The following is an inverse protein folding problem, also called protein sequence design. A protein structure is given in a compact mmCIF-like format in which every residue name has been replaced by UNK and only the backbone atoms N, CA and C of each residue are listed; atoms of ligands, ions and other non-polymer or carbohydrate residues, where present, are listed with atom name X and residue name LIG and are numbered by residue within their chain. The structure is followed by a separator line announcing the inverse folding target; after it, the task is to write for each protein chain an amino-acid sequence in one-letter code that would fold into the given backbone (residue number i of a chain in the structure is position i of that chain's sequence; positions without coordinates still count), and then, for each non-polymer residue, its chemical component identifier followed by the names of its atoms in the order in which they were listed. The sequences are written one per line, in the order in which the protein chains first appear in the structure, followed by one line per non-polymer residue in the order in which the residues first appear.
data_IF_348326455889
#
_entry.id   IF_348326455889
#
_cell.length_a   1.000
_cell.length_b   1.000
_cell.length_c   1.000
_cell.angle_alpha   90.00
_cell.angle_beta   90.00
_cell.angle_gamma   90.00
#
_symmetry.space_group_name_H-M   'P 1'
#
loop_
_entity.id
_entity.type
_entity.pdbx_description
1 polymer ?
#
# COMPACT_ATOMS: atom_id res chain seq x y z
N UNK A 1 85.41 -1.73 2.21
CA UNK A 1 84.52 -2.94 1.52
C UNK A 1 83.20 -2.58 1.55
N UNK A 2 83.06 -2.85 0.33
CA UNK A 2 81.35 -2.71 -0.14
C UNK A 2 80.49 -3.55 -0.23
N UNK A 3 79.50 -3.90 0.72
CA UNK A 3 78.45 -4.86 0.33
C UNK A 3 76.99 -4.39 -0.08
N UNK A 4 76.98 -4.68 -0.95
CA UNK A 4 75.85 -3.73 -1.46
C UNK A 4 74.40 -4.81 -1.15
N UNK A 5 73.06 -4.32 -0.57
CA UNK A 5 72.06 -4.57 -0.69
C UNK A 5 71.27 -4.35 -1.29
N UNK A 6 71.00 -5.15 -2.72
CA UNK A 6 69.53 -4.51 -3.62
C UNK A 6 69.12 -6.12 -3.38
N UNK A 7 67.85 -6.13 -2.87
CA UNK A 7 66.77 -6.86 -3.05
C UNK A 7 65.93 -6.63 -2.31
N UNK A 8 64.60 -6.03 -1.90
CA UNK A 8 63.29 -6.89 -1.84
C UNK A 8 62.40 -5.58 -1.79
N UNK A 9 61.68 -5.13 -2.80
CA UNK A 9 60.58 -4.37 -3.30
C UNK A 9 60.03 -5.33 -4.19
N UNK A 10 58.99 -5.83 -3.89
CA UNK A 10 58.54 -6.07 -5.56
C UNK A 10 57.42 -7.55 -5.33
N UNK A 11 56.77 -7.54 -3.55
CA UNK A 11 56.10 -8.77 -3.40
C UNK A 11 54.60 -7.89 -2.83
N UNK A 12 54.48 -6.61 -2.34
CA UNK A 12 53.37 -5.83 -1.42
C UNK A 12 52.12 -5.89 -2.17
N UNK A 13 52.47 -5.34 -3.46
CA UNK A 13 51.61 -4.75 -4.75
C UNK A 13 50.99 -5.82 -5.57
N UNK A 14 51.32 -6.89 -5.86
CA UNK A 14 50.86 -8.01 -6.20
C UNK A 14 49.32 -8.86 -5.33
N UNK A 15 50.04 -8.68 -3.80
CA UNK A 15 48.88 -9.03 -3.36
C UNK A 15 47.67 -7.82 -2.95
N UNK A 16 47.93 -6.99 -3.13
CA UNK A 16 46.65 -5.74 -2.27
C UNK A 16 45.76 -5.80 -3.51
N UNK A 17 45.88 -6.03 -5.16
CA UNK A 17 45.21 -5.85 -6.21
C UNK A 17 44.46 -7.29 -6.23
N UNK A 18 44.99 -8.36 -6.02
CA UNK A 18 44.47 -9.71 -5.90
C UNK A 18 43.17 -9.61 -4.70
N UNK A 19 43.39 -9.12 -3.71
CA UNK A 19 42.60 -9.14 -2.63
C UNK A 19 41.27 -7.73 -2.96
N UNK A 20 41.67 -7.11 -4.04
CA UNK A 20 41.14 -5.71 -4.00
C UNK A 20 40.06 -6.63 -5.27
N UNK A 21 40.40 -7.06 -6.26
CA UNK A 21 39.80 -7.77 -7.27
C UNK A 21 38.85 -8.85 -7.03
N UNK A 22 38.89 -9.76 -6.16
CA UNK A 22 38.24 -10.71 -5.24
C UNK A 22 37.36 -10.05 -4.41
N UNK A 23 37.80 -8.92 -3.60
CA UNK A 23 36.43 -8.48 -2.93
C UNK A 23 35.25 -7.65 -3.97
N UNK A 24 36.06 -7.03 -5.10
CA UNK A 24 35.01 -6.14 -5.89
C UNK A 24 34.67 -7.55 -7.08
N UNK A 25 34.96 -8.30 -6.98
CA UNK A 25 34.02 -10.06 -7.61
C UNK A 25 33.11 -10.43 -6.82
N UNK A 26 33.40 -10.38 -5.56
CA UNK A 26 32.03 -10.98 -4.45
C UNK A 26 31.25 -9.60 -4.78
N UNK A 27 31.28 -8.63 -4.46
CA UNK A 27 30.13 -7.46 -4.64
C UNK A 27 29.58 -7.21 -6.05
N UNK A 28 30.42 -7.59 -6.84
CA UNK A 28 29.55 -7.37 -7.89
C UNK A 28 28.07 -9.10 -8.21
N UNK A 29 29.20 -10.14 -7.47
CA UNK A 29 28.23 -11.61 -7.53
C UNK A 29 27.15 -10.62 -6.77
N UNK A 30 26.86 -10.47 -5.19
CA UNK A 30 26.02 -10.25 -4.37
C UNK A 30 25.27 -9.45 -4.77
N UNK A 31 25.57 -8.26 -5.78
CA UNK A 31 24.30 -7.38 -6.52
C UNK A 31 23.89 -7.90 -7.51
N UNK A 32 24.42 -8.65 -8.34
CA UNK A 32 23.67 -9.66 -9.55
C UNK A 32 22.67 -10.66 -8.41
N UNK A 33 22.93 -11.29 -7.30
CA UNK A 33 22.40 -12.29 -6.63
C UNK A 33 20.93 -11.49 -6.01
N UNK A 34 21.41 -10.67 -5.86
CA UNK A 34 20.35 -9.65 -4.97
C UNK A 34 19.21 -8.86 -6.19
N UNK A 35 19.66 -8.42 -7.55
CA UNK A 35 18.97 -8.13 -8.66
C UNK A 35 18.19 -9.12 -8.80
N UNK A 36 19.00 -10.49 -8.81
CA UNK A 36 17.85 -12.00 -9.27
C UNK A 36 16.98 -11.89 -8.53
N UNK A 37 17.36 -12.07 -7.12
CA UNK A 37 16.25 -11.93 -6.08
C UNK A 37 15.14 -11.07 -6.25
N UNK A 38 15.50 -10.04 -6.23
CA UNK A 38 14.72 -8.82 -6.46
C UNK A 38 13.11 -9.40 -7.69
N UNK A 39 13.76 -9.80 -9.01
CA UNK A 39 13.30 -10.50 -10.26
C UNK A 39 12.45 -11.30 -9.91
N UNK A 40 13.26 -12.00 -9.46
CA UNK A 40 12.36 -13.32 -8.84
C UNK A 40 10.92 -13.14 -8.20
N UNK A 41 11.49 -12.41 -7.25
CA UNK A 41 10.36 -12.02 -5.91
C UNK A 41 9.46 -10.96 -7.08
N UNK A 42 9.74 -10.30 -7.57
CA UNK A 42 8.69 -9.61 -8.56
C UNK A 42 7.82 -10.59 -9.26
N UNK A 43 8.35 -11.62 -9.71
CA UNK A 43 7.47 -12.39 -10.89
C UNK A 43 6.39 -13.67 -9.93
N UNK A 44 7.08 -13.68 -8.65
CA UNK A 44 6.13 -14.51 -7.57
C UNK A 44 4.90 -14.27 -7.14
N UNK A 45 4.07 -13.02 -7.14
CA UNK A 45 3.18 -12.73 -6.96
C UNK A 45 1.77 -13.60 -7.48
N UNK A 46 1.28 -14.33 -6.76
CA UNK A 46 -0.15 -15.54 -7.31
C UNK A 46 -0.89 -14.63 -8.14
N UNK A 47 -1.03 -13.21 -8.14
CA UNK A 47 -2.42 -12.19 -8.73
C UNK A 47 -1.41 -11.02 -9.30
N UNK A 48 -0.93 -11.33 -10.52
CA UNK A 48 -0.73 -10.10 -11.85
C UNK A 48 -1.51 -8.46 -11.33
N UNK A 49 -0.14 -7.47 -10.53
CA UNK A 49 -1.09 -6.46 -10.07
C UNK A 49 -0.10 -5.35 -10.73
N UNK A 50 0.09 -6.06 -11.99
CA UNK A 50 1.15 -4.83 -13.27
C UNK A 50 0.10 -3.76 -13.43
N UNK A 51 -1.38 -3.96 -13.61
CA UNK A 51 -2.14 -2.44 -14.38
C UNK A 51 -2.65 -2.05 -13.00
N UNK A 52 -2.80 -2.61 -11.79
CA UNK A 52 -2.45 -1.80 -10.52
C UNK A 52 -1.77 -0.80 -10.22
N UNK A 53 -0.59 -1.30 -10.68
CA UNK A 53 0.81 -0.41 -10.45
C UNK A 53 0.81 0.20 -11.26
N UNK A 54 0.58 0.42 -12.27
CA UNK A 54 0.26 1.00 -13.70
C UNK A 54 -0.56 2.10 -12.90
N UNK A 55 -1.69 2.01 -12.79
CA UNK A 55 -2.82 3.19 -12.46
C UNK A 55 -2.34 3.71 -10.84
N UNK A 56 -1.86 3.26 -9.92
CA UNK A 56 -1.41 3.74 -8.66
C UNK A 56 -0.16 5.06 -8.81
N UNK A 57 0.81 4.55 -9.85
CA UNK A 57 2.06 5.27 -9.98
C UNK A 57 1.78 6.42 -10.66
N UNK A 58 0.49 6.31 -11.53
CA UNK A 58 0.35 7.62 -12.45
C UNK A 58 -0.61 8.68 -11.53
N UNK A 59 -1.68 7.94 -10.61
CA UNK A 59 -2.06 8.75 -9.62
C UNK A 59 -1.80 9.32 -8.49
N UNK A 60 -0.80 8.57 -7.66
CA UNK A 60 -0.51 8.61 -6.99
C UNK A 60 0.93 10.10 -6.66
N UNK A 61 1.09 11.52 -6.59
CA UNK A 61 1.73 12.22 -6.56
C UNK A 61 2.51 12.93 -5.12
N UNK A 62 3.79 12.60 -5.61
CA UNK A 62 4.80 13.20 -4.14
C UNK A 62 5.42 14.34 -4.23
N UNK A 63 4.60 15.43 -3.60
CA UNK A 63 5.53 17.07 -3.36
C UNK A 63 5.91 17.38 -2.73
N UNK A 64 7.13 16.99 -2.20
CA UNK A 64 7.75 17.36 -0.66
C UNK A 64 7.17 17.31 0.45
N UNK A 65 6.40 15.59 0.63
CA UNK A 65 6.11 15.40 1.92
C UNK A 65 5.30 14.11 1.12
N UNK A 66 4.23 13.54 2.18
CA UNK A 66 3.38 12.33 1.95
C UNK A 66 2.86 12.28 0.69
N UNK A 67 2.71 11.09 0.06
CA UNK A 67 1.38 10.88 -1.52
C UNK A 67 0.40 11.43 -1.59
N UNK A 68 -0.13 11.83 -2.78
CA UNK A 68 -1.13 12.07 -2.43
C UNK A 68 -2.00 11.96 -3.93
N UNK A 69 -3.37 11.82 -3.87
CA UNK A 69 -4.26 11.26 -4.60
C UNK A 69 -5.01 12.20 -5.97
N UNK A 70 -4.35 12.17 -7.35
CA UNK A 70 -4.96 13.20 -8.37
C UNK A 70 -6.72 12.57 -8.69
N UNK A 71 -7.03 13.05 -7.83
CA UNK A 71 -8.59 12.62 -8.10
C UNK A 71 -8.83 13.08 -9.44
N UNK A 72 -8.64 14.30 -9.66
CA UNK A 72 -9.15 15.28 -11.40
C UNK A 72 -8.86 14.52 -12.32
N UNK A 73 -7.34 13.87 -12.81
CA UNK A 73 -6.78 13.09 -13.43
C UNK A 73 -7.74 11.61 -13.70
N UNK A 74 -7.95 11.29 -12.66
CA UNK A 74 -8.85 9.60 -12.00
C UNK A 74 -10.39 9.98 -12.86
N UNK A 75 -10.82 11.27 -12.74
CA UNK A 75 -11.81 11.30 -12.90
C UNK A 75 -12.15 11.70 -14.40
N UNK A 76 -11.11 12.12 -14.97
CA UNK A 76 -10.92 12.44 -16.20
C UNK A 76 -10.62 12.01 -17.38
N UNK A 77 -9.51 10.51 -17.06
CA UNK A 77 -9.00 9.93 -17.83
C UNK A 77 -9.39 8.44 -17.50
N UNK A 78 -9.37 8.02 -16.32
CA UNK A 78 -9.45 6.75 -15.95
C UNK A 78 -10.41 6.00 -14.65
N UNK A 79 -11.40 6.64 -14.75
CA UNK A 79 -12.30 5.88 -13.79
C UNK A 79 -12.71 4.89 -14.62
N UNK A 80 -12.99 4.60 -15.74
CA UNK A 80 -13.43 3.09 -16.25
C UNK A 80 -11.98 2.22 -15.06
N UNK A 81 -10.84 2.72 -15.41
CA UNK A 81 -9.55 2.05 -15.34
C UNK A 81 -9.98 1.18 -13.53
N UNK A 82 -10.23 2.08 -13.01
CA UNK A 82 -10.21 2.02 -11.91
C UNK A 82 -11.57 0.88 -11.32
N UNK A 83 -12.23 0.90 -12.03
CA UNK A 83 -13.42 0.05 -12.07
C UNK A 83 -12.97 -1.55 -12.11
N UNK A 84 -12.68 -0.97 -13.28
CA UNK A 84 -11.52 -2.59 -14.41
C UNK A 84 -10.97 -3.47 -13.03
N UNK A 85 -9.68 -2.46 -12.42
CA UNK A 85 -9.09 -3.07 -11.15
C UNK A 85 -10.22 -4.00 -9.91
N UNK A 86 -11.19 -2.91 -9.48
CA UNK A 86 -11.39 -3.41 -8.71
C UNK A 86 -12.52 -4.75 -9.33
N UNK A 87 -12.97 -5.01 -10.26
CA UNK A 87 -13.86 -6.22 -11.28
C UNK A 87 -12.33 -7.47 -10.96
N UNK A 88 -11.47 -6.74 -11.42
CA UNK A 88 -10.22 -7.61 -11.58
C UNK A 88 -9.85 -8.35 -10.13
N UNK A 89 -9.71 -7.27 -9.02
CA UNK A 89 -9.18 -8.20 -8.16
C UNK A 89 -10.75 -9.03 -7.24
N UNK A 90 -11.81 -8.47 -7.64
CA UNK A 90 -13.22 -9.12 -7.28
C UNK A 90 -13.49 -10.52 -8.06
N UNK A 91 -12.65 -11.03 -8.67
CA UNK A 91 -12.68 -12.03 -9.04
C UNK A 91 -11.23 -12.98 -8.91
N UNK A 92 -10.46 -12.67 -8.48
CA UNK A 92 -9.73 -13.81 -8.00
C UNK A 92 -10.20 -14.51 -6.87
N UNK A 93 -9.88 -15.74 -7.26
CA UNK A 93 -9.88 -17.15 -6.31
C UNK A 93 -8.27 -16.75 -5.27
N UNK A 94 -9.13 -16.54 -4.38
CA UNK A 94 -8.19 -16.27 -3.06
C UNK A 94 -7.65 -17.52 -1.82
N UNK A 95 -8.50 -18.24 -2.65
CA UNK A 95 -8.43 -19.68 -1.73
C UNK A 95 -7.19 -20.47 -1.05
N UNK A 96 -6.40 -20.56 -2.42
CA UNK A 96 -5.27 -21.18 -2.25
C UNK A 96 -3.79 -19.78 -1.94
N UNK A 97 -4.24 -18.70 -1.43
CA UNK A 97 -3.31 -17.61 -0.91
C UNK A 97 -2.74 -17.96 0.03
N UNK A 98 -1.31 -17.96 0.14
CA UNK A 98 -0.96 -17.83 1.85
C UNK A 98 -1.27 -16.59 2.68
N UNK A 99 -0.86 -16.72 3.90
CA UNK A 99 -1.35 -15.60 4.46
C UNK A 99 -0.66 -14.15 4.15
N UNK A 100 0.68 -14.33 3.67
CA UNK A 100 0.74 -12.88 2.92
C UNK A 100 0.04 -12.19 1.83
N UNK A 101 -0.03 -13.10 1.33
CA UNK A 101 -0.46 -12.86 0.20
C UNK A 101 -2.27 -12.50 -0.40
N UNK A 102 -3.10 -12.82 0.92
CA UNK A 102 -3.97 -12.91 1.17
C UNK A 102 -4.02 -11.13 1.91
N UNK A 103 -2.94 -10.90 2.86
CA UNK A 103 -2.76 -9.83 3.37
C UNK A 103 -2.76 -8.07 2.38
N UNK A 104 -1.85 -8.84 1.29
CA UNK A 104 -1.48 -7.97 0.36
C UNK A 104 -2.56 -7.81 -0.86
N UNK A 105 -3.66 -9.37 -0.82
CA UNK A 105 -4.82 -8.84 -1.96
C UNK A 105 -5.92 -8.23 -0.90
N UNK A 106 -6.04 -8.42 0.06
CA UNK A 106 -7.15 -7.81 0.96
C UNK A 106 -6.89 -5.64 1.10
N UNK A 107 -5.63 -5.38 1.44
CA UNK A 107 -4.98 -4.24 1.35
C UNK A 107 -5.06 -3.84 0.03
N UNK A 108 -4.66 -3.79 -1.15
CA UNK A 108 -4.77 -3.60 -2.19
C UNK A 108 -6.47 -3.70 -2.88
N UNK A 109 -7.10 -4.30 -2.58
CA UNK A 109 -8.73 -4.18 -2.84
C UNK A 109 -9.63 -3.46 -2.46
N UNK A 110 -9.29 -3.00 -0.91
CA UNK A 110 -9.56 -2.07 0.14
C UNK A 110 -9.08 -0.37 -0.25
N UNK A 111 -7.67 -0.57 -0.80
CA UNK A 111 -7.20 0.86 -1.14
C UNK A 111 -8.03 1.30 -2.30
N UNK A 112 -8.35 0.15 -3.82
CA UNK A 112 -8.86 0.55 -5.01
C UNK A 112 -10.44 0.65 -4.92
N UNK A 113 -10.81 -0.05 -3.91
CA UNK A 113 -12.73 0.34 -3.60
C UNK A 113 -12.69 1.60 -2.67
N UNK A 114 -11.59 1.97 -2.06
CA UNK A 114 -11.85 3.18 -1.43
C UNK A 114 -11.13 4.38 -2.09
N UNK A 115 -10.59 4.46 -3.63
CA UNK A 115 -10.61 5.23 -4.51
C UNK A 115 -11.89 5.33 -5.20
N UNK A 116 -12.39 4.38 -5.71
CA UNK A 116 -13.71 4.05 -6.52
C UNK A 116 -14.51 4.76 -5.54
N UNK A 117 -14.85 3.96 -4.72
CA UNK A 117 -15.97 4.83 -3.78
C UNK A 117 -15.51 6.41 -3.36
N UNK A 118 -14.52 7.52 -3.53
CA UNK A 118 -14.43 8.26 -3.31
C UNK A 118 -14.94 9.26 -4.42
N UNK A 119 -14.28 8.78 -6.06
CA UNK A 119 -14.61 8.77 -6.89
C UNK A 119 -16.08 9.23 -8.00
N UNK A 120 -16.97 8.42 -6.90
CA UNK A 120 -18.35 8.26 -6.79
C UNK A 120 -19.18 9.29 -6.31
N UNK A 121 -19.04 9.07 -4.86
CA UNK A 121 -19.37 9.72 -3.92
C UNK A 121 -19.47 10.91 -3.45
N UNK A 122 -17.70 11.16 -3.37
CA UNK A 122 -16.81 12.13 -2.77
C UNK A 122 -16.43 13.23 -3.96
N UNK A 123 -17.61 13.30 -4.97
CA UNK A 123 -17.18 14.15 -5.89
C UNK A 123 -17.65 15.50 -5.49
N UNK A 124 -16.81 16.66 -5.85
CA UNK A 124 -16.92 18.26 -5.72
C UNK A 124 -16.90 17.97 -3.90
N UNK A 125 -16.30 17.35 -3.01
CA UNK A 125 -16.47 17.34 -1.76
C UNK A 125 -15.16 17.79 -1.32
N UNK A 126 -14.86 18.99 -0.37
CA UNK A 126 -13.61 19.90 0.12
C UNK A 126 -13.21 18.62 1.18
N UNK A 127 -14.11 18.27 2.19
CA UNK A 127 -13.84 17.41 3.30
C UNK A 127 -14.61 15.91 3.29
N UNK A 128 -14.53 14.88 3.31
CA UNK A 128 -14.90 13.21 3.62
C UNK A 128 -16.21 13.38 5.07
N UNK A 129 -15.50 14.12 5.76
CA UNK A 129 -16.16 13.94 7.35
C UNK A 129 -17.39 13.19 7.09
N UNK A 130 -18.60 13.80 6.77
CA UNK A 130 -19.74 13.28 6.76
C UNK A 130 -20.09 11.73 6.09
N UNK A 131 -19.08 11.41 4.88
CA UNK A 131 -18.74 9.99 4.31
C UNK A 131 -18.06 9.11 4.68
N UNK A 132 -17.39 9.84 5.61
CA UNK A 132 -16.26 8.76 5.77
C UNK A 132 -16.88 8.35 7.33
N UNK A 133 -17.48 9.64 8.12
CA UNK A 133 -17.69 9.33 9.53
C UNK A 133 -16.42 8.83 10.60
N UNK A 134 -16.78 8.39 11.69
CA UNK A 134 -16.12 7.48 13.12
C UNK A 134 -15.87 6.01 12.77
N UNK A 135 -15.16 5.72 13.90
CA UNK A 135 -14.74 4.22 13.80
C UNK A 135 -16.98 3.80 14.47
N UNK A 136 -17.36 4.40 15.50
CA UNK A 136 -18.66 4.66 16.02
C UNK A 136 -20.05 4.84 15.29
N UNK A 137 -19.39 6.18 14.36
CA UNK A 137 -20.63 5.82 13.45
C UNK A 137 -20.11 6.05 11.86
N UNK A 138 -19.77 5.23 11.42
CA UNK A 138 -18.91 5.28 10.30
C UNK A 138 -20.25 5.71 9.36
N UNK A 139 -19.52 6.71 7.71
CA UNK A 139 -20.46 7.40 7.42
C UNK A 139 -20.83 6.10 5.52
N UNK A 140 -22.16 6.53 4.90
CA UNK A 140 -22.04 6.33 3.80
C UNK A 140 -20.96 5.48 2.54
N UNK A 141 -19.89 6.29 2.83
CA UNK A 141 -18.86 5.77 2.49
C UNK A 141 -17.84 4.64 2.63
N UNK A 142 -18.33 3.79 3.80
CA UNK A 142 -17.75 2.87 4.57
C UNK A 142 -18.92 1.82 4.62
N UNK A 143 -19.95 1.80 4.45
CA UNK A 143 -21.02 1.17 5.49
C UNK A 143 -21.90 0.69 4.08
N UNK A 144 -22.11 1.31 2.64
CA UNK A 144 -22.51 0.89 1.20
C UNK A 144 -21.75 0.01 1.15
N UNK A 145 -22.58 -1.27 0.49
CA UNK A 145 -21.78 -2.10 -0.15
C UNK A 145 -21.05 -2.22 -1.78
N UNK A 146 -20.01 -2.11 -1.91
CA UNK A 146 -19.47 -1.50 -2.72
C UNK A 146 -18.90 -3.19 -4.01
N UNK A 147 -18.42 -3.92 -3.43
CA UNK A 147 -17.90 -4.60 -4.00
C UNK A 147 -18.66 -6.37 -3.96
N UNK A 148 -18.57 -6.95 -4.88
CA UNK A 148 -19.04 -8.75 -4.67
C UNK A 148 -17.80 -9.61 -4.60
N UNK A 149 -17.48 -10.68 -3.66
CA UNK A 149 -16.03 -11.41 -4.04
C UNK A 149 -16.97 -12.47 -2.78
N UNK A 150 -16.32 -13.65 -4.15
CA UNK A 150 -16.98 -14.88 -3.98
C UNK A 150 -18.80 -14.99 -3.86
N UNK A 151 -19.84 -14.10 -4.42
CA UNK A 151 -20.92 -13.91 -4.40
C UNK A 151 -21.05 -13.07 -3.17
N UNK A 152 -20.66 -12.83 -1.78
CA UNK A 152 -21.12 -11.95 -0.69
C UNK A 152 -20.67 -10.49 -1.10
N UNK A 153 -21.62 -9.54 -1.04
CA UNK A 153 -21.63 -8.12 -1.24
C UNK A 153 -20.57 -7.55 0.30
N UNK A 154 -19.66 -6.49 -0.17
CA UNK A 154 -18.93 -6.29 0.90
C UNK A 154 -18.74 -4.73 0.89
N UNK A 155 -19.10 -4.11 1.74
CA UNK A 155 -18.86 -2.47 1.87
C UNK A 155 -16.96 -2.58 2.53
N UNK A 156 -16.95 -1.50 2.33
CA UNK A 156 -15.22 -0.57 2.98
C UNK A 156 -15.26 -1.22 4.26
N UNK A 157 -16.04 -1.17 4.94
CA UNK A 157 -15.99 -1.49 6.75
C UNK A 157 -15.86 -3.03 6.99
N UNK A 158 -16.53 -3.90 6.18
CA UNK A 158 -16.58 -5.28 5.79
C UNK A 158 -15.22 -6.18 5.94
N UNK A 159 -14.83 -5.21 4.57
CA UNK A 159 -13.78 -5.02 4.53
C UNK A 159 -12.25 -5.13 5.60
N UNK A 160 -12.22 -4.13 5.75
CA UNK A 160 -11.49 -3.43 6.73
C UNK A 160 -11.36 -4.31 8.36
N UNK A 161 -12.91 -4.46 8.81
CA UNK A 161 -13.13 -5.67 9.92
C UNK A 161 -12.16 -6.90 9.15
N UNK A 162 -12.14 -7.73 8.30
CA UNK A 162 -11.57 -8.56 7.87
C UNK A 162 -9.73 -8.58 7.53
N UNK A 163 -9.24 -7.67 7.10
CA UNK A 163 -7.70 -7.06 7.76
C UNK A 163 -7.86 -7.14 8.86
N UNK A 164 -8.29 -6.31 10.00
CA UNK A 164 -8.14 -6.46 11.34
C UNK A 164 -8.37 -7.48 12.37
N UNK A 165 -9.22 -8.59 11.93
CA UNK A 165 -9.62 -9.76 12.70
C UNK A 165 -8.91 -10.73 11.90
N UNK A 166 -8.60 -11.00 10.56
CA UNK A 166 -7.73 -12.12 10.34
C UNK A 166 -6.19 -12.11 9.94
N UNK A 167 -5.81 -10.85 10.34
CA UNK A 167 -3.81 -11.36 10.42
C UNK A 167 -3.70 -10.00 11.56
N UNK A 168 -2.65 -10.81 12.29
CA UNK A 168 -2.43 -10.67 13.73
C UNK A 168 -0.78 -9.61 13.37
N UNK A 169 -1.02 -8.63 12.89
CA UNK A 169 -0.35 -7.76 12.45
C UNK A 169 -0.97 -6.27 12.78
N UNK A 170 -0.06 -5.52 14.10
CA UNK A 170 -1.09 -4.14 14.36
C UNK A 170 -0.52 -3.22 13.18
N UNK A 171 0.13 -3.61 12.23
CA UNK A 171 0.55 -2.97 11.19
C UNK A 171 -0.33 -2.72 10.13
N UNK A 172 -1.29 -3.26 10.32
CA UNK A 172 -2.15 -3.44 9.22
C UNK A 172 -2.74 -2.07 9.01
N UNK A 173 -3.52 -1.17 10.28
CA UNK A 173 -3.36 0.37 10.38
C UNK A 173 -3.15 0.93 9.19
N UNK A 174 -1.98 0.84 9.16
CA UNK A 174 -1.00 1.92 7.88
C UNK A 174 -1.28 1.59 6.93
N UNK A 175 -1.45 0.43 6.47
CA UNK A 175 -2.11 0.01 5.00
C UNK A 175 -3.42 0.46 4.24
N UNK A 176 -4.02 1.29 5.64
CA UNK A 176 -5.44 1.02 5.28
C UNK A 176 -5.83 2.26 4.75
N UNK A 177 -6.02 2.67 3.29
CA UNK A 177 -6.38 4.32 3.28
C UNK A 177 -7.69 4.36 3.08
N UNK A 178 -7.89 5.76 3.80
CA UNK A 178 -9.08 6.60 4.33
C UNK A 178 -9.27 7.75 3.62
N UNK A 179 -8.99 7.71 2.06
CA UNK A 179 -9.29 8.85 1.10
C UNK A 179 -8.74 10.09 1.78
N UNK A 180 -8.75 10.32 2.86
CA UNK A 180 -8.26 11.79 3.53
C UNK A 180 -7.12 12.30 4.21
N UNK A 181 -6.99 13.52 4.49
CA UNK A 181 -5.15 13.64 4.42
C UNK A 181 -4.37 13.30 6.10
N UNK A 182 -5.58 13.23 6.85
CA UNK A 182 -5.13 12.54 7.95
C UNK A 182 -4.97 10.95 8.72
N UNK A 183 -5.28 10.39 7.09
CA UNK A 183 -4.91 9.04 7.36
C UNK A 183 -4.07 8.33 6.67
N UNK A 184 -3.93 7.31 6.22
CA UNK A 184 -2.33 6.45 5.92
C UNK A 184 -2.99 6.87 4.45
N UNK A 185 -1.48 6.67 3.61
CA UNK A 185 -1.21 7.33 2.47
C UNK A 185 -1.76 6.10 1.44
N UNK A 186 -2.07 5.93 0.61
CA UNK A 186 -2.27 5.38 -0.75
C UNK A 186 -1.24 5.23 -1.15
N UNK A 187 -0.60 3.58 -1.76
CA UNK A 187 0.88 3.25 -2.14
C UNK A 187 1.17 3.57 -3.48
N UNK A 188 2.04 4.07 -3.87
CA UNK A 188 1.98 4.05 -4.96
C UNK A 188 2.45 2.79 -6.04
N UNK A 189 2.78 1.63 -5.39
CA UNK A 189 2.36 0.05 -5.83
C UNK A 189 1.87 -1.01 -5.08
N UNK A 190 1.27 -1.84 -5.81
CA UNK A 190 0.40 -2.76 -4.83
C UNK A 190 1.17 -3.57 -3.90
N UNK A 191 0.73 -3.88 -2.84
CA UNK A 191 1.26 -4.90 -2.19
C UNK A 191 1.46 -6.07 -2.41
N UNK A 192 2.58 -7.05 -1.89
CA UNK A 192 2.72 -7.95 -2.57
C UNK A 192 3.18 -9.08 -1.44
N UNK A 193 3.03 -10.25 -1.64
CA UNK A 193 3.03 -11.36 -0.10
C UNK A 193 4.08 -11.14 0.18
N UNK A 194 5.35 -11.22 -0.49
CA UNK A 194 6.65 -11.21 -0.06
C UNK A 194 6.97 -9.74 0.86
N UNK A 195 6.74 -8.61 0.37
CA UNK A 195 7.09 -7.82 1.12
C UNK A 195 6.21 -6.65 2.06
N UNK A 196 4.98 -7.46 1.74
CA UNK A 196 3.92 -6.77 2.58
C UNK A 196 4.38 -6.40 4.01
N UNK A 197 4.75 -7.16 4.94
CA UNK A 197 5.17 -7.28 6.57
C UNK A 197 6.01 -5.95 6.31
N UNK A 198 7.37 -5.77 5.39
CA UNK A 198 8.17 -4.64 5.74
C UNK A 198 7.75 -3.49 5.10
N UNK A 199 7.03 -3.40 3.89
CA UNK A 199 6.22 -2.12 3.53
C UNK A 199 5.21 -1.68 4.79
N UNK A 200 4.56 -2.43 5.32
CA UNK A 200 3.62 -2.26 6.31
C UNK A 200 4.20 -1.70 7.22
N UNK A 201 5.57 -2.07 8.28
CA UNK A 201 6.73 -1.51 9.08
C UNK A 201 7.10 0.04 8.74
N UNK A 202 7.59 0.20 7.24
CA UNK A 202 8.02 1.40 6.75
C UNK A 202 6.42 2.23 6.51
N UNK A 203 5.42 1.80 6.19
CA UNK A 203 4.07 3.00 6.33
C UNK A 203 3.88 3.10 8.03
N UNK A 204 4.34 2.39 9.35
CA UNK A 204 3.92 2.92 10.33
C UNK A 204 4.93 3.64 10.85
N UNK A 205 5.89 3.76 10.18
CA UNK A 205 7.41 4.48 10.56
C UNK A 205 6.71 5.75 9.81
N UNK A 206 6.65 6.10 8.75
CA UNK A 206 6.11 6.97 8.04
C UNK A 206 5.55 7.88 8.41
N UNK A 207 4.12 6.97 8.80
CA UNK A 207 2.97 7.12 9.78
C UNK A 207 3.22 8.30 11.07
N UNK A 208 3.69 7.47 11.65
CA UNK A 208 3.67 7.78 12.89
C UNK A 208 4.73 9.20 13.27
N UNK A 209 5.76 9.02 12.48
CA UNK A 209 6.63 10.55 12.95
C UNK A 209 5.87 11.38 11.42
N UNK A 210 4.83 11.20 10.69
CA UNK A 210 4.61 12.56 10.40
C UNK A 210 3.51 13.74 10.75
N UNK A 211 3.73 14.96 10.57
CA UNK A 211 3.98 16.10 11.13
C UNK A 211 2.15 16.25 11.60
N UNK A 212 2.23 16.20 13.09
CA UNK A 212 0.62 16.82 13.14
C UNK A 212 -0.27 15.00 13.67
N UNK A 213 0.43 13.98 13.51
CA UNK A 213 0.05 13.12 13.42
C UNK A 213 -0.07 12.12 14.93
N UNK A 214 1.05 12.55 15.62
CA UNK A 214 1.68 11.82 16.82
C UNK A 214 2.63 13.19 17.66
N UNK A 215 2.17 13.83 18.90
CA UNK A 215 3.34 14.72 19.02
C UNK A 215 2.88 14.32 20.54
N UNK A 216 3.53 14.85 21.63
CA UNK A 216 3.80 14.96 23.05
C UNK A 216 3.86 16.49 23.60
N UNK A 217 2.81 16.89 24.31
CA UNK A 217 2.63 17.92 25.04
C UNK A 217 2.34 17.72 26.61
N UNK A 218 2.70 18.45 27.03
CA UNK A 218 2.68 18.38 28.68
C UNK A 218 2.83 17.21 29.17
N UNK A 219 3.44 15.93 28.83
CA UNK A 219 3.29 14.71 29.33
C UNK A 219 1.56 14.06 28.88
N UNK A 220 0.90 14.61 27.61
CA UNK A 220 -0.08 14.00 27.04
C UNK A 220 0.28 13.34 25.53
N UNK A 221 0.20 12.22 25.20
CA UNK A 221 0.48 11.99 23.54
C UNK A 221 -0.75 12.13 23.04
N UNK A 222 -0.86 12.99 22.17
CA UNK A 222 -1.85 13.63 20.92
C UNK A 222 -1.83 12.78 20.18
N UNK A 223 -2.52 12.21 19.57
CA UNK A 223 -2.83 11.49 18.57
C UNK A 223 -4.04 11.71 17.26
N UNK A 224 -3.85 11.51 16.64
CA UNK A 224 -4.86 11.22 15.48
C UNK A 224 -6.19 10.63 15.53
N UNK A 225 -7.30 10.22 15.25
CA UNK A 225 -8.42 9.32 15.76
C UNK A 225 -7.95 7.81 15.15
N UNK A 226 -6.90 7.61 13.99
CA UNK A 226 -7.44 6.37 13.19
C UNK A 226 -6.73 5.58 14.73
N UNK A 227 -5.84 5.55 15.57
CA UNK A 227 -5.27 5.04 16.73
C UNK A 227 -6.26 4.24 17.44
N UNK A 228 -6.58 5.00 17.96
CA UNK A 228 -8.07 4.80 18.61
C UNK A 228 -9.25 4.33 17.94
N UNK A 229 -9.77 4.56 16.54
CA UNK A 229 -10.39 3.64 15.99
C UNK A 229 -10.16 2.47 15.75
N UNK A 230 -9.00 1.93 16.19
CA UNK A 230 -8.50 0.73 16.09
C UNK A 230 -7.64 0.22 16.98
N UNK A 231 -7.79 0.82 18.20
CA UNK A 231 -7.51 0.20 19.78
C UNK A 231 -7.56 -0.82 19.81
N UNK A 232 -9.01 -0.98 20.26
CA UNK A 232 -9.37 -2.80 20.27
C UNK A 232 -8.92 -3.71 19.42
N UNK A 233 -8.74 -3.54 17.80
CA UNK A 233 -8.37 -4.76 16.85
C UNK A 233 -6.43 -4.88 17.13
N UNK A 234 -6.26 -3.71 16.54
CA UNK A 234 -4.80 -3.57 16.73
C UNK A 234 -4.09 -3.49 17.57
N UNK A 235 -4.42 -3.08 18.91
CA UNK A 235 -3.54 -2.60 20.25
C UNK A 235 -4.35 -3.44 21.69
N UNK A 236 -5.41 -4.20 21.07
CA UNK A 236 -6.01 -5.34 22.65
C UNK A 236 -6.61 -4.25 23.43
N UNK A 237 -7.11 -2.76 23.30
CA UNK A 237 -7.76 -2.19 23.97
C UNK A 237 -6.54 -1.50 25.22
N UNK A 238 -5.82 -1.71 24.65
CA UNK A 238 -4.20 -1.27 25.81
C UNK A 238 -3.40 -0.52 25.28
N UNK A 239 -3.63 0.73 26.10
CA UNK A 239 -2.69 2.10 26.37
C UNK A 239 -1.38 1.46 26.45
N UNK A 240 -0.66 0.89 26.95
CA UNK A 240 0.56 0.30 27.32
C UNK A 240 1.02 -0.47 25.45
N UNK A 241 0.36 -1.56 25.31
CA UNK A 241 0.55 -1.46 24.11
C UNK A 241 0.69 -0.45 22.50
N UNK A 242 -0.27 0.12 22.69
CA UNK A 242 -0.55 1.68 21.55
C UNK A 242 0.53 2.01 21.91
N UNK A 243 1.37 2.41 23.60
CA UNK A 243 2.37 3.43 23.83
C UNK A 243 3.58 2.82 23.44
N UNK A 244 3.69 0.98 23.66
CA UNK A 244 4.91 0.40 23.18
C UNK A 244 5.44 0.46 21.60
N UNK A 245 4.03 0.13 20.88
CA UNK A 245 4.15 0.05 19.17
C UNK A 245 4.00 1.62 18.59
N UNK A 246 4.08 3.13 19.50
CA UNK A 246 4.40 4.06 18.27
C UNK A 246 6.22 4.06 18.90
N UNK A 247 6.88 4.14 20.15
CA UNK A 247 7.51 3.96 20.39
C UNK A 247 8.72 3.26 19.68
N UNK A 248 7.99 1.80 19.53
CA UNK A 248 9.46 0.76 18.05
C UNK A 248 8.76 1.65 16.55
N UNK A 249 8.10 2.61 16.66
CA UNK A 249 7.76 3.65 14.96
C UNK A 249 8.51 4.48 15.03
N UNK A 250 8.28 5.12 16.15
CA UNK A 250 9.10 6.77 16.78
C UNK A 250 10.60 6.61 16.04
N UNK A 251 10.74 7.94 15.41
CA UNK A 251 12.11 8.64 15.52
C UNK A 251 12.75 8.81 16.73
N UNK A 252 14.28 8.94 16.61
CA UNK A 252 14.69 9.23 18.17
C UNK A 252 14.23 10.42 19.26
N UNK A 253 13.81 11.57 18.82
CA UNK A 253 12.99 12.54 18.97
C UNK A 253 11.92 12.50 19.58
N UNK A 254 10.98 11.90 18.60
CA UNK A 254 9.57 11.52 19.13
C UNK A 254 9.65 10.57 20.21
N UNK A 255 10.66 9.42 19.89
CA UNK A 255 10.75 8.49 21.05
C UNK A 255 10.54 8.71 22.62
N UNK A 256 12.03 9.73 22.34
CA UNK A 256 12.31 10.25 23.56
C UNK A 256 11.18 11.05 23.65
N UNK A 257 9.97 11.44 23.35
CA UNK A 257 9.22 12.64 24.09
C UNK A 257 8.32 11.42 24.70
N UNK A 258 7.92 10.54 23.99
CA UNK A 258 7.07 9.46 24.16
C UNK A 258 7.39 8.55 25.56
N UNK A 259 8.63 8.63 25.58
CA UNK A 259 9.23 8.31 27.38
C UNK A 259 8.57 8.86 28.43
N UNK A 260 8.09 10.18 28.10
CA UNK A 260 7.43 11.34 29.16
C UNK A 260 5.80 11.02 28.94
N UNK A 261 5.16 10.55 28.00
CA UNK A 261 3.83 10.20 28.11
C UNK A 261 3.13 9.76 29.13
N UNK A 262 2.08 10.43 29.66
CA UNK A 262 1.24 9.83 30.45
C UNK A 262 -0.06 9.45 30.42
N UNK A 263 -0.46 10.00 29.20
CA UNK A 263 -2.16 9.83 28.84
C UNK A 263 -2.39 9.80 27.61
N UNK A 264 -2.96 9.53 26.90
CA UNK A 264 -3.56 9.80 25.19
C UNK A 264 -4.35 10.74 25.13
N UNK A 265 -4.56 11.88 24.39
CA UNK A 265 -5.69 12.31 23.75
C UNK A 265 -5.97 12.56 22.58
N UNK A 266 -6.89 12.38 22.30
CA UNK A 266 -7.30 12.92 20.67
C UNK A 266 -7.02 14.14 20.17
N UNK A 267 -6.52 14.03 18.66
CA UNK A 267 -6.74 15.57 17.79
C UNK A 267 -8.31 15.32 17.03
N UNK A 268 -8.73 16.23 16.27
CA UNK A 268 -9.19 16.43 15.12
C UNK A 268 -8.37 15.67 13.72
N UNK A 269 -9.42 14.54 13.19
CA UNK A 269 -8.77 14.32 11.88
C UNK A 269 -8.91 15.15 10.87
N UNK A 270 -7.56 15.07 10.22
CA UNK A 270 -7.92 16.52 8.61
C UNK A 270 -8.94 15.62 7.55
N UNK A 271 -9.80 15.35 7.80
CA UNK A 271 -11.37 14.90 6.54
C UNK A 271 -11.17 16.14 5.66
N UNK A 272 -10.12 16.73 5.05
CA UNK A 272 -10.09 17.12 3.76
C UNK A 272 -9.77 16.07 3.07
N UNK A 273 -9.96 15.92 1.63
CA UNK A 273 -9.88 14.84 0.58
C UNK A 273 -8.57 14.92 0.20
N UNK A 274 -8.19 13.74 0.15
CA UNK A 274 -6.54 13.51 -0.23
C UNK A 274 -6.04 13.70 -1.50
N UNK A 275 -5.93 14.98 -1.65
CA UNK A 275 -6.07 15.67 -3.13
C UNK A 275 -4.91 16.17 -3.42
N UNK A 276 -4.24 15.82 -4.62
CA UNK A 276 -3.66 16.79 -5.23
C UNK A 276 -3.50 17.22 -6.66
N UNK A 277 -3.67 18.77 -6.56
CA UNK A 277 -4.05 19.47 -7.91
C UNK A 277 -2.85 19.13 -8.88
N UNK A 278 -3.09 18.36 -9.55
CA UNK A 278 -1.73 17.90 -10.97
C UNK A 278 -2.10 18.76 -11.70
N UNK A 279 -0.73 19.70 -11.93
CA UNK A 279 -0.53 20.77 -13.11
C UNK A 279 -1.30 20.17 -14.04
N UNK A 280 -1.84 20.83 -14.94
CA UNK A 280 -2.40 19.86 -16.29
C UNK A 280 -1.26 19.92 -17.31
N UNK A 281 -0.12 20.35 -17.40
CA UNK A 281 0.98 20.01 -18.07
C UNK A 281 1.67 18.46 -17.50
N UNK A 282 1.67 18.27 -16.35
CA UNK A 282 1.73 16.52 -15.74
C UNK A 282 0.93 16.11 -16.12
N UNK A 283 -0.33 16.06 -16.10
CA UNK A 283 -1.74 15.18 -16.32
C UNK A 283 -1.33 14.65 -18.33
N UNK A 284 -1.13 15.52 -18.79
CA UNK A 284 -0.84 15.91 -20.37
C UNK A 284 0.26 14.88 -20.71
N UNK A 285 1.48 15.06 -19.84
CA UNK A 285 2.45 14.17 -20.21
C UNK A 285 2.57 12.59 -19.42
N UNK A 286 1.59 12.16 -18.49
CA UNK A 286 1.31 10.99 -18.34
C UNK A 286 0.24 10.75 -18.80
N UNK A 287 -0.69 11.30 -19.85
CA UNK A 287 -1.69 10.75 -20.77
C UNK A 287 -0.67 10.10 -22.00
N UNK A 288 0.18 10.61 -22.49
CA UNK A 288 0.62 11.13 -23.36
C UNK A 288 1.74 9.43 -23.46
N UNK A 289 1.92 8.65 -22.03
CA UNK A 289 2.82 7.80 -21.72
C UNK A 289 2.01 6.19 -21.35
N UNK A 290 0.29 6.92 -21.84
CA UNK A 290 -0.35 5.36 -21.43
C UNK A 290 0.40 4.56 -22.34
N UNK A 291 0.53 3.23 -21.49
CA UNK A 291 0.40 1.57 -22.71
C UNK A 291 -0.32 1.74 -23.19
N UNK A 292 -1.09 1.35 -24.51
CA UNK A 292 -2.33 0.72 -25.11
C UNK A 292 -2.96 -0.38 -24.64
N UNK A 293 -4.37 -0.28 -24.20
CA UNK A 293 -5.03 -1.11 -23.58
C UNK A 293 -5.11 -2.31 -24.32
N UNK A 294 -4.50 -3.33 -23.28
CA UNK A 294 -4.43 -4.76 -23.87
C UNK A 294 -5.55 -5.24 -24.54
N UNK A 295 -5.18 -5.97 -26.14
CA UNK A 295 -6.72 -6.34 -26.19
C UNK A 295 -7.49 -7.06 -25.31
N UNK A 296 -9.00 -6.74 -24.70
CA UNK A 296 -9.35 -8.26 -24.06
C UNK A 296 -9.55 -9.68 -24.52
N UNK A 297 -9.31 -10.38 -23.94
CA UNK A 297 -8.93 -11.98 -24.36
C UNK A 297 -10.27 -12.40 -24.52
N UNK A 298 -10.16 -12.81 -26.44
CA UNK A 298 -11.51 -13.06 -26.83
C UNK A 298 -12.12 -14.10 -26.16
N UNK A 299 -13.74 -13.53 -25.21
CA UNK A 299 -14.46 -14.68 -24.88
C UNK A 299 -14.86 -15.53 -25.95
N UNK A 300 -14.19 -16.83 -25.82
CA UNK A 300 -14.54 -18.06 -27.47
C UNK A 300 -16.06 -18.16 -26.93
N UNK A 301 -17.35 -17.82 -27.70
CA UNK A 301 -18.27 -18.20 -27.25
C UNK A 301 -18.79 -19.46 -26.93
N UNK A 302 -19.36 -19.85 -25.93
CA UNK A 302 -19.76 -20.84 -25.58
C UNK A 302 -20.42 -21.63 -26.78
N UNK A 303 -20.39 -23.25 -26.86
CA UNK A 303 -21.57 -23.69 -27.84
C UNK A 303 -22.63 -23.86 -26.95
N UNK A 304 -23.99 -22.94 -28.54
CA UNK A 304 -24.84 -23.25 -27.31
C UNK A 304 -25.50 -25.02 -27.78
N UNK A 305 -26.49 -25.23 -26.59
CA UNK A 305 -26.83 -26.77 -26.53
C UNK A 305 -27.87 -26.76 -27.82
N UNK A 306 -27.26 -27.91 -29.01
CA UNK A 306 -28.38 -27.84 -29.67
C UNK A 306 -29.93 -28.57 -29.17
N UNK A 307 -30.91 -27.85 -30.02
CA UNK A 307 -31.93 -28.00 -29.36
C UNK A 307 -32.69 -29.73 -29.67
N UNK A 308 -32.59 -30.07 -28.59
CA UNK A 308 -33.45 -31.34 -28.45
C UNK A 308 -34.54 -31.79 -29.72
N UNK A 309 -34.57 -32.55 -30.85
CA UNK A 309 -35.58 -32.91 -31.68
C UNK A 309 -36.19 -33.54 -31.55
N UNK A 310 -37.50 -32.84 -31.47
CA UNK A 310 -39.00 -33.17 -31.33
C UNK A 310 -39.47 -34.74 -31.99
N UNK A 311 -39.57 -36.11 -31.73
CA UNK A 311 -40.19 -36.70 -32.02
C UNK A 311 -41.45 -36.93 -32.46
N UNK A 312 -41.60 -36.84 -34.02
CA UNK A 312 -43.02 -36.93 -33.95
C UNK A 312 -43.44 -38.65 -34.07
N UNK A 313 -44.02 -38.64 -33.36
CA UNK A 313 -44.69 -40.30 -33.14
C UNK A 313 -45.88 -39.99 -33.96
N UNK A 314 -46.57 -40.88 -35.07
CA UNK A 314 -47.65 -41.32 -35.35
C UNK A 314 -48.65 -41.84 -34.34
#
# INVERSE_FOLDING_TARGET
MLRRFTGLILTTTALSLAASATAQTTLAELDAENEAVKSVVEVSSPIDYSDHDILMERVTVSKGGRPRVAYDFLRSQDVDFVGNQVSFLASQDISALNENDRLAYWLNLQNIVTVQAVLEDGKKKKSLKKLRGTADKPGKLWTKDRVTIGGQAMSLQDIETKLLTEFDNPNVIYGIYQGVRGGPCLMRKAYRGVTVNETLEQNAKQYVNSNGIVTVKNNVVELTPVFLWYQDAAFKGDDKVLLAHLKDNADPNLKSALYRGRSFASTSLNYSLDFHDVNKAAQERAAANRPAARPRPRTTPQPQPRPSGGGYGS
#
